data_IF_507736087655
#
_entry.id   IF_507736087655
#
_cell.length_a   1.000
_cell.length_b   1.000
_cell.length_c   1.000
_cell.angle_alpha   90.00
_cell.angle_beta   90.00
_cell.angle_gamma   90.00
#
_symmetry.space_group_name_H-M   'P 1'
#
loop_
_entity.id
_entity.type
_entity.pdbx_description
1 polymer ?
#
# COMPACT_ATOMS: atom_id res chain seq x y z
N UNK A 1 13.02 10.71 -10.38
CA UNK A 1 12.64 9.98 -9.17
C UNK A 1 11.97 8.44 -9.61
N UNK A 2 12.00 7.09 -8.84
CA UNK A 2 11.09 6.36 -9.42
C UNK A 2 9.62 6.43 -8.79
N UNK A 3 9.28 6.75 -7.45
CA UNK A 3 7.90 7.77 -7.00
C UNK A 3 8.31 8.26 -5.99
N UNK A 4 7.31 9.06 -6.03
CA UNK A 4 7.14 9.88 -4.20
C UNK A 4 5.45 9.86 -4.35
N UNK A 5 5.20 10.23 -2.95
CA UNK A 5 3.68 9.66 -2.30
C UNK A 5 4.10 10.82 -1.30
N UNK A 6 2.97 12.02 -1.38
CA UNK A 6 2.90 13.21 -0.24
C UNK A 6 1.30 12.67 0.81
N UNK A 7 1.22 12.34 1.76
CA UNK A 7 0.23 12.00 2.51
C UNK A 7 0.05 13.00 3.50
N UNK A 8 -1.13 13.83 3.44
CA UNK A 8 -1.64 14.38 4.35
C UNK A 8 -2.01 13.65 5.66
N UNK A 9 -1.54 14.01 7.13
CA UNK A 9 -2.30 13.74 8.45
C UNK A 9 -2.42 15.12 9.19
N UNK A 10 -3.73 15.46 8.90
CA UNK A 10 -4.47 16.94 9.84
C UNK A 10 -3.47 17.69 9.11
N UNK A 11 -2.60 18.46 10.17
CA UNK A 11 -1.76 19.79 9.45
C UNK A 11 -0.37 19.77 9.21
N UNK A 12 0.06 18.15 8.72
CA UNK A 12 1.50 17.63 8.47
C UNK A 12 1.33 16.69 7.13
N UNK A 13 2.29 16.84 6.39
CA UNK A 13 2.46 15.84 5.26
C UNK A 13 3.74 15.03 5.40
N UNK A 14 3.26 13.80 5.01
CA UNK A 14 4.39 12.72 4.84
C UNK A 14 5.12 12.72 3.66
N UNK A 15 5.82 12.39 3.44
CA UNK A 15 6.77 12.81 1.77
C UNK A 15 7.56 11.24 1.81
N UNK A 16 7.36 10.44 0.68
CA UNK A 16 8.43 9.13 0.61
C UNK A 16 8.19 9.62 -0.44
N UNK A 17 9.38 8.64 -0.85
CA UNK A 17 10.19 8.40 -2.33
C UNK A 17 11.19 7.69 -2.19
N UNK A 18 11.74 7.11 -3.60
CA UNK A 18 12.90 6.19 -3.74
C UNK A 18 13.19 7.07 -5.28
N UNK A 19 14.31 7.02 -5.11
CA UNK A 19 15.26 7.35 -6.09
C UNK A 19 16.05 6.87 -6.91
N UNK A 20 16.18 6.78 -7.95
CA UNK A 20 16.86 5.58 -8.75
C UNK A 20 18.28 6.35 -9.82
N UNK A 21 18.79 5.72 -10.57
CA UNK A 21 19.86 6.26 -11.19
C UNK A 21 19.78 5.52 -12.36
N UNK A 22 19.39 6.49 -13.69
CA UNK A 22 19.30 5.98 -14.66
C UNK A 22 17.68 6.11 -15.29
N UNK A 23 17.62 5.54 -16.55
CA UNK A 23 16.41 6.23 -17.74
C UNK A 23 15.66 5.26 -16.45
N UNK A 24 13.55 6.02 -16.28
CA UNK A 24 12.70 5.62 -15.79
C UNK A 24 12.27 4.35 -16.67
N UNK A 25 11.60 3.18 -16.16
CA UNK A 25 10.90 2.18 -16.57
C UNK A 25 9.77 2.72 -16.67
N UNK A 26 8.97 2.75 -18.10
CA UNK A 26 7.62 3.11 -18.24
C UNK A 26 6.50 2.21 -18.33
N UNK A 27 5.52 2.13 -17.35
CA UNK A 27 4.53 1.57 -17.85
C UNK A 27 3.48 2.11 -18.38
N UNK A 28 2.91 1.47 -19.44
CA UNK A 28 2.09 1.95 -19.78
C UNK A 28 0.31 1.29 -19.98
N UNK A 29 -0.86 1.78 -19.98
CA UNK A 29 -1.86 0.87 -19.36
C UNK A 29 -2.18 0.05 -20.98
N UNK A 30 -1.71 0.07 -21.78
CA UNK A 30 -1.98 -0.84 -23.14
C UNK A 30 -0.47 -1.74 -23.56
N UNK A 31 -0.03 -1.28 -22.66
CA UNK A 31 1.10 -2.72 -22.94
C UNK A 31 0.98 -4.15 -22.78
N UNK A 32 2.07 -4.84 -24.09
CA UNK A 32 1.74 -6.05 -23.97
C UNK A 32 2.77 -6.94 -23.08
N UNK A 33 1.97 -8.04 -22.68
CA UNK A 33 2.60 -8.74 -21.50
C UNK A 33 3.64 -9.19 -21.33
N UNK A 34 4.66 -9.26 -22.67
CA UNK A 34 6.43 -9.96 -22.71
C UNK A 34 6.64 -8.23 -22.13
N UNK A 35 6.25 -7.27 -22.71
CA UNK A 35 6.79 -5.65 -22.63
C UNK A 35 6.92 -5.78 -20.76
N UNK A 36 5.69 -5.57 -20.43
CA UNK A 36 5.47 -5.44 -19.27
C UNK A 36 6.45 -6.53 -18.34
N UNK A 37 6.47 -7.58 -18.75
CA UNK A 37 7.45 -8.51 -18.02
C UNK A 37 8.92 -8.24 -18.33
N UNK A 38 9.16 -7.39 -19.31
CA UNK A 38 10.69 -7.09 -19.50
C UNK A 38 11.18 -5.79 -18.60
N UNK A 39 9.80 -4.88 -19.00
CA UNK A 39 10.18 -3.62 -17.63
C UNK A 39 10.00 -3.66 -16.70
N UNK A 40 9.57 -5.10 -16.30
CA UNK A 40 9.27 -5.34 -14.58
C UNK A 40 10.76 -6.02 -14.61
N UNK A 41 11.19 -6.57 -15.04
CA UNK A 41 12.47 -7.74 -15.10
C UNK A 41 13.47 -6.19 -15.06
N UNK A 42 13.83 -5.41 -15.76
CA UNK A 42 14.37 -4.42 -15.61
C UNK A 42 14.86 -3.75 -14.42
N UNK A 43 13.52 -3.37 -13.63
CA UNK A 43 13.37 -3.05 -12.53
C UNK A 43 14.67 -3.67 -11.34
N UNK A 44 14.44 -4.54 -11.44
CA UNK A 44 15.41 -5.68 -10.54
C UNK A 44 16.80 -4.88 -10.44
N UNK A 45 16.94 -4.80 -11.57
CA UNK A 45 18.66 -4.05 -11.78
C UNK A 45 18.94 -2.68 -12.46
N UNK A 46 18.08 -1.88 -11.90
CA UNK A 46 18.08 -0.22 -11.80
C UNK A 46 18.65 -0.17 -10.44
N UNK A 47 19.99 0.73 -10.61
CA UNK A 47 20.59 0.78 -9.00
C UNK A 47 19.80 2.25 -8.52
N UNK A 48 19.31 2.32 -7.11
CA UNK A 48 19.11 3.33 -6.27
C UNK A 48 20.33 4.07 -6.07
N UNK A 49 19.90 5.78 -5.75
CA UNK A 49 20.49 6.45 -5.28
C UNK A 49 20.63 6.42 -4.35
N UNK A 50 21.75 6.05 -3.49
CA UNK A 50 21.79 6.11 -1.91
C UNK A 50 22.39 7.23 -1.89
N UNK A 51 22.42 7.95 -0.67
CA UNK A 51 23.29 9.14 0.15
C UNK A 51 23.51 10.28 -1.11
N UNK A 52 22.32 10.86 -1.76
CA UNK A 52 22.08 11.84 -2.40
C UNK A 52 20.99 13.06 -1.44
N UNK A 53 21.69 14.31 -1.73
CA UNK A 53 20.61 15.18 -1.07
C UNK A 53 19.94 16.24 -1.93
N UNK A 54 18.78 16.16 -1.95
CA UNK A 54 17.68 16.78 -2.22
C UNK A 54 16.86 17.86 -1.68
N UNK A 55 16.57 19.07 -2.39
CA UNK A 55 15.30 19.53 -2.12
C UNK A 55 14.04 19.15 -2.92
N UNK A 56 13.44 19.35 -1.69
CA UNK A 56 11.28 18.91 -1.70
C UNK A 56 10.86 20.18 -2.02
N UNK A 57 10.30 21.06 -2.70
CA UNK A 57 9.45 22.13 -3.00
C UNK A 57 8.32 21.81 -2.60
N UNK A 58 7.40 22.96 -2.06
CA UNK A 58 6.21 22.33 -1.61
C UNK A 58 5.56 23.53 -1.30
N UNK A 59 4.56 23.74 -1.79
CA UNK A 59 3.88 25.22 -1.04
C UNK A 59 4.69 26.74 -1.27
N UNK A 60 5.05 26.55 -2.41
CA UNK A 60 6.74 27.62 -2.70
C UNK A 60 8.11 27.48 -1.18
N UNK A 61 8.13 26.53 -0.32
CA UNK A 61 9.14 26.51 0.39
C UNK A 61 9.82 25.42 0.11
N UNK A 62 11.17 25.05 0.25
CA UNK A 62 12.11 23.78 0.06
C UNK A 62 12.68 23.19 1.20
N UNK A 63 12.41 22.06 1.22
CA UNK A 63 13.06 21.52 2.29
C UNK A 63 14.35 20.64 2.34
N UNK A 64 15.16 20.05 2.68
CA UNK A 64 16.43 19.57 2.26
C UNK A 64 15.92 17.95 2.74
N UNK A 65 16.65 17.11 2.44
CA UNK A 65 15.96 15.40 3.19
C UNK A 65 17.23 14.68 2.01
N UNK A 66 17.91 13.63 2.92
CA UNK A 66 18.49 12.82 2.44
C UNK A 66 18.45 11.48 2.20
N UNK A 67 18.97 11.03 0.96
CA UNK A 67 18.42 9.23 0.67
C UNK A 67 18.83 8.49 1.32
N UNK A 68 18.64 7.40 1.70
CA UNK A 68 19.22 5.75 2.88
C UNK A 68 20.01 5.71 1.87
N UNK A 69 20.67 4.18 2.26
CA UNK A 69 21.29 3.49 1.71
C UNK A 69 20.89 2.40 0.57
N UNK A 70 19.64 2.69 0.56
CA UNK A 70 18.58 2.34 -0.58
C UNK A 70 18.19 3.29 -1.38
N UNK A 71 18.35 4.52 -1.61
CA UNK A 71 18.24 5.44 -2.17
C UNK A 71 16.37 6.11 -2.35
N UNK A 72 15.97 5.77 -0.89
CA UNK A 72 14.62 5.81 -0.14
C UNK A 72 14.90 7.05 0.66
N UNK A 73 13.80 7.90 0.81
CA UNK A 73 13.73 9.23 2.15
C UNK A 73 12.09 8.99 2.48
N UNK A 74 12.46 9.97 3.77
CA UNK A 74 11.23 9.99 4.43
C UNK A 74 11.03 11.86 4.43
N UNK A 75 10.22 12.24 4.50
CA UNK A 75 10.48 13.38 5.49
C UNK A 75 9.17 14.40 5.50
N UNK A 76 8.73 14.97 6.96
CA UNK A 76 7.70 15.32 7.53
C UNK A 76 7.47 16.67 7.84
N UNK A 77 6.70 17.57 6.95
CA UNK A 77 6.76 18.85 7.17
C UNK A 77 5.11 19.53 7.30
N UNK A 78 5.45 20.59 8.21
CA UNK A 78 4.11 21.45 8.61
C UNK A 78 3.24 21.79 6.69
N UNK A 79 2.01 21.38 6.94
CA UNK A 79 1.37 21.39 5.33
C UNK A 79 -0.19 21.30 5.65
N UNK A 80 -1.10 22.61 5.42
CA UNK A 80 -2.33 22.86 5.57
C UNK A 80 -3.04 22.32 4.39
N UNK A 81 -2.41 22.09 3.07
CA UNK A 81 -3.09 21.51 1.56
C UNK A 81 -1.93 21.11 1.43
N UNK A 82 -1.99 19.68 0.58
CA UNK A 82 -1.05 18.79 -0.33
C UNK A 82 -1.05 19.18 -2.04
N UNK A 83 -0.10 19.83 -2.12
CA UNK A 83 0.49 20.36 -3.52
C UNK A 83 1.58 19.35 -4.04
N UNK A 84 1.46 18.71 -5.12
CA UNK A 84 2.16 17.84 -5.98
C UNK A 84 4.09 17.95 -5.77
N UNK A 85 4.45 17.49 -5.10
CA UNK A 85 5.98 17.81 -4.60
C UNK A 85 6.77 17.54 -5.78
N UNK A 86 8.01 19.04 -5.54
CA UNK A 86 8.73 18.41 -6.99
C UNK A 86 9.96 18.70 -5.84
N UNK A 87 10.80 17.67 -6.87
CA UNK A 87 11.82 17.34 -6.46
C UNK A 87 13.23 17.59 -6.98
N UNK A 88 14.33 18.51 -6.46
CA UNK A 88 15.54 19.28 -7.15
C UNK A 88 16.80 17.89 -6.26
N UNK A 89 17.44 18.09 -6.89
CA UNK A 89 19.04 17.75 -6.02
C UNK A 89 19.48 19.11 -5.56
N UNK A 90 20.26 18.90 -4.38
CA UNK A 90 20.60 19.97 -3.64
C UNK A 90 21.92 21.09 -4.22
N UNK A 91 21.40 22.33 -4.21
CA UNK A 91 21.59 23.17 -5.89
C UNK A 91 21.20 23.21 -7.17
N UNK A 92 21.14 22.02 -7.60
CA UNK A 92 20.19 22.18 -9.08
C UNK A 92 19.08 22.43 -9.28
N UNK A 93 18.61 23.50 -10.08
CA UNK A 93 17.07 24.26 -10.80
C UNK A 93 16.25 23.47 -11.65
N UNK A 94 16.58 22.04 -12.12
CA UNK A 94 16.11 21.61 -12.42
C UNK A 94 15.30 20.62 -11.49
N UNK A 95 14.13 20.41 -11.82
CA UNK A 95 13.26 19.05 -10.79
C UNK A 95 13.82 17.75 -11.74
N UNK A 96 13.41 17.09 -10.76
CA UNK A 96 13.77 15.31 -11.13
C UNK A 96 12.80 14.91 -11.44
N UNK A 97 12.81 14.46 -12.94
CA UNK A 97 11.75 13.51 -13.74
C UNK A 97 10.98 12.48 -13.05
N UNK A 98 9.72 12.58 -12.60
CA UNK A 98 8.81 11.23 -11.44
C UNK A 98 8.27 10.38 -12.47
N UNK A 99 8.77 9.17 -12.72
CA UNK A 99 8.56 8.04 -13.61
C UNK A 99 7.01 7.39 -13.35
N UNK A 100 6.28 8.25 -12.20
CA UNK A 100 4.86 7.68 -12.06
C UNK A 100 3.81 8.05 -12.45
N UNK A 101 2.60 7.52 -12.97
CA UNK A 101 1.52 7.75 -13.50
C UNK A 101 0.22 8.19 -12.60
N UNK A 102 0.70 6.95 -11.21
CA UNK A 102 -0.40 6.80 -10.42
C UNK A 102 -0.10 8.14 -9.68
N UNK A 103 -1.53 8.28 -8.79
CA UNK A 103 -1.64 9.51 -7.69
C UNK A 103 -0.38 9.87 -6.98
N UNK A 104 0.41 10.98 -6.69
CA UNK A 104 1.27 11.32 -5.85
C UNK A 104 0.89 11.86 -4.68
N UNK A 105 -0.30 12.79 -4.55
CA UNK A 105 -0.99 13.34 -3.29
C UNK A 105 -2.21 13.04 -2.94
N UNK A 106 -2.32 12.50 -1.53
CA UNK A 106 -3.46 12.27 -1.04
C UNK A 106 -3.33 12.76 0.31
N UNK A 107 -4.82 13.86 -0.24
CA UNK A 107 -5.04 14.84 1.16
C UNK A 107 -5.65 14.10 2.46
N UNK A 108 -5.60 14.62 3.60
CA UNK A 108 -6.60 14.18 4.54
C UNK A 108 -7.99 14.31 4.07
N UNK A 109 -9.77 13.82 4.74
CA UNK A 109 -10.67 13.91 4.80
C UNK A 109 -11.40 13.89 6.42
N UNK A 110 -12.52 14.86 6.18
CA UNK A 110 -13.21 14.34 7.31
C UNK A 110 -14.01 13.55 7.57
N UNK A 111 -14.24 12.76 6.61
CA UNK A 111 -14.92 10.94 6.74
C UNK A 111 -13.85 10.30 7.86
N UNK A 112 -14.84 9.55 8.61
CA UNK A 112 -13.86 9.36 9.92
C UNK A 112 -13.43 7.78 9.81
N UNK A 113 -14.12 7.43 8.94
CA UNK A 113 -13.83 6.19 8.45
C UNK A 113 -12.55 5.47 7.81
N UNK A 114 -11.67 4.75 7.70
CA UNK A 114 -10.10 4.71 6.33
C UNK A 114 -10.16 3.40 6.85
N UNK A 115 -9.64 2.98 5.06
CA UNK A 115 -9.18 1.31 5.31
C UNK A 115 -7.52 1.75 5.24
N UNK A 116 -7.16 -0.04 5.77
CA UNK A 116 -5.88 -0.20 5.64
C UNK A 116 -5.86 -1.54 5.11
N UNK A 117 -5.73 -2.24 3.96
CA UNK A 117 -5.45 -2.79 3.09
C UNK A 117 -4.08 -3.68 2.58
N UNK A 118 -4.08 -5.33 2.97
CA UNK A 118 -2.31 -5.74 2.59
C UNK A 118 -3.26 -5.13 0.58
N UNK A 119 -2.27 -5.05 -0.28
CA UNK A 119 -2.35 -5.80 -1.83
C UNK A 119 -2.08 -7.38 -2.53
N UNK A 120 -1.56 -8.05 -1.72
CA UNK A 120 -1.49 -9.15 -2.45
C UNK A 120 -2.22 -9.98 -1.70
N UNK A 121 -2.99 -11.09 -2.54
CA UNK A 121 -3.70 -12.41 -1.79
C UNK A 121 -5.25 -11.66 -1.65
N UNK A 122 -5.71 -10.53 -1.02
CA UNK A 122 -6.63 -9.42 -0.23
C UNK A 122 -7.45 -8.60 -1.78
N UNK A 123 -6.54 -7.89 -2.38
CA UNK A 123 -7.42 -6.94 -3.42
C UNK A 123 -7.28 -8.10 -5.21
N UNK A 124 -6.11 -8.48 -4.87
CA UNK A 124 -6.04 -9.36 -6.46
C UNK A 124 -5.95 -10.57 -6.38
N UNK A 125 -6.32 -11.41 -6.94
CA UNK A 125 -6.47 -13.16 -6.55
C UNK A 125 -5.01 -13.74 -7.30
N UNK A 126 -4.08 -14.29 -6.16
CA UNK A 126 -2.81 -14.67 -6.63
C UNK A 126 -2.96 -16.27 -6.34
N UNK A 127 -2.56 -16.94 -7.57
CA UNK A 127 -3.06 -18.27 -7.47
C UNK A 127 -2.01 -19.05 -6.65
N UNK A 128 -1.21 -18.50 -5.96
CA UNK A 128 0.38 -18.97 -6.09
C UNK A 128 1.26 -18.50 -4.88
N UNK A 129 1.83 -20.04 -3.73
CA UNK A 129 2.29 -19.39 -2.48
C UNK A 129 3.52 -18.81 -2.62
N UNK A 130 3.79 -18.75 -3.28
CA UNK A 130 5.65 -18.35 -3.68
C UNK A 130 5.71 -16.77 -4.41
N UNK A 131 6.14 -16.20 -3.77
CA UNK A 131 6.76 -14.62 -3.86
C UNK A 131 7.38 -14.39 -5.59
N UNK A 132 8.17 -15.45 -6.21
CA UNK A 132 8.30 -15.55 -7.14
C UNK A 132 7.46 -15.93 -8.51
N UNK A 133 6.37 -16.67 -7.89
CA UNK A 133 5.11 -17.20 -8.47
C UNK A 133 4.35 -16.11 -8.83
N UNK A 134 4.07 -15.50 -7.56
CA UNK A 134 3.11 -13.89 -7.48
C UNK A 134 3.52 -13.20 -8.84
N UNK A 135 5.07 -12.73 -8.68
CA UNK A 135 5.66 -11.74 -9.60
C UNK A 135 5.36 -12.52 -10.64
N UNK A 136 5.82 -13.63 -11.02
CA UNK A 136 5.22 -14.16 -12.61
C UNK A 136 3.87 -14.59 -12.51
N UNK A 137 3.36 -14.39 -11.71
CA UNK A 137 1.71 -14.97 -12.01
C UNK A 137 1.09 -13.45 -12.17
N UNK A 138 1.72 -12.10 -11.76
CA UNK A 138 1.80 -10.97 -11.70
C UNK A 138 2.23 -10.43 -12.95
N UNK A 139 2.98 -11.09 -13.82
CA UNK A 139 3.57 -10.66 -14.75
C UNK A 139 3.15 -11.28 -16.37
N UNK A 140 2.43 -12.72 -16.00
CA UNK A 140 2.46 -13.84 -17.27
C UNK A 140 0.80 -13.81 -17.00
N UNK A 141 0.07 -13.63 -16.04
CA UNK A 141 -1.40 -13.65 -16.25
C UNK A 141 -1.86 -12.17 -16.91
N UNK A 142 -2.68 -12.65 -17.60
CA UNK A 142 -3.48 -11.14 -18.34
C UNK A 142 -4.45 -9.92 -17.36
N UNK A 143 -3.75 -9.57 -17.16
CA UNK A 143 -4.76 -8.21 -16.31
C UNK A 143 -6.41 -8.48 -16.40
N UNK A 144 -6.81 -8.84 -17.76
CA UNK A 144 -7.88 -9.28 -17.78
C UNK A 144 -8.46 -10.59 -17.23
N UNK A 145 -7.73 -11.20 -17.10
CA UNK A 145 -8.36 -12.61 -16.42
C UNK A 145 -7.97 -12.43 -14.73
N UNK A 146 -7.69 -11.52 -14.44
CA UNK A 146 -7.36 -11.35 -12.85
C UNK A 146 -8.96 -10.97 -12.44
N UNK A 147 -9.45 -10.94 -11.81
CA UNK A 147 -10.62 -10.57 -11.72
C UNK A 147 -10.15 -10.18 -10.09
N UNK A 148 -10.52 -8.34 -9.39
CA UNK A 148 -10.33 -8.42 -8.16
C UNK A 148 -10.99 -8.99 -7.25
N UNK A 149 -10.71 -9.05 -5.80
CA UNK A 149 -11.81 -9.53 -4.78
C UNK A 149 -13.45 -9.12 -4.99
N UNK A 150 -14.62 -9.58 -5.32
CA UNK A 150 -15.58 -8.60 -5.71
C UNK A 150 -15.94 -7.87 -4.38
N UNK A 151 -16.19 -8.57 -3.17
CA UNK A 151 -16.27 -7.72 -1.97
C UNK A 151 -15.65 -7.00 -1.62
N UNK A 152 -14.17 -7.00 -1.45
CA UNK A 152 -13.22 -6.14 -1.50
C UNK A 152 -13.13 -4.91 -2.37
N UNK A 153 -13.49 -5.18 -3.64
CA UNK A 153 -13.29 -4.05 -4.70
C UNK A 153 -14.57 -3.20 -4.15
N UNK A 154 -15.70 -3.94 -3.92
CA UNK A 154 -17.24 -3.13 -3.45
C UNK A 154 -16.86 -2.05 -2.18
N UNK A 155 -16.23 -2.49 -1.29
CA UNK A 155 -15.65 -2.61 0.17
C UNK A 155 -14.74 -1.04 0.24
N UNK A 156 -13.87 -1.09 -0.44
CA UNK A 156 -13.31 -0.03 -1.16
C UNK A 156 -13.77 0.95 -1.92
N UNK A 157 -14.57 0.53 -2.99
CA UNK A 157 -15.20 1.69 -3.68
C UNK A 157 -16.28 2.45 -3.22
N UNK A 158 -17.21 1.82 -2.09
CA UNK A 158 -17.81 2.56 -1.02
C UNK A 158 -17.55 3.29 -0.14
N UNK A 159 -16.11 2.52 0.79
CA UNK A 159 -15.63 4.23 1.22
C UNK A 159 -14.57 5.26 0.84
N UNK A 160 -14.19 4.29 -0.19
CA UNK A 160 -13.87 6.12 -1.37
C UNK A 160 -15.20 7.09 -2.00
N UNK A 161 -16.04 6.26 -2.36
CA UNK A 161 -17.22 7.20 -2.11
C UNK A 161 -17.75 7.95 -1.42
N UNK A 162 -17.86 7.82 -0.05
CA UNK A 162 -17.59 8.48 1.28
C UNK A 162 -16.94 9.12 1.37
N UNK A 163 -15.84 9.90 0.32
CA UNK A 163 -14.47 10.50 0.41
C UNK A 163 -13.69 9.91 1.84
N UNK A 164 -13.49 8.65 2.18
CA UNK A 164 -12.97 7.64 3.01
C UNK A 164 -11.53 7.80 2.47
N UNK A 165 -10.41 7.04 3.41
CA UNK A 165 -8.68 7.31 2.96
C UNK A 165 -8.78 5.55 2.79
N UNK A 166 -8.03 5.40 2.15
CA UNK A 166 -7.68 4.19 1.90
C UNK A 166 -6.26 4.08 1.69
N UNK A 167 -5.38 3.37 2.45
CA UNK A 167 -4.26 2.83 2.60
C UNK A 167 -3.98 1.83 2.11
N UNK A 168 -3.06 1.41 1.37
CA UNK A 168 -2.44 0.00 0.60
C UNK A 168 -0.96 -0.36 1.07
N UNK A 169 -0.88 -0.91 2.60
CA UNK A 169 0.58 -1.79 2.93
C UNK A 169 0.94 -3.08 2.19
N UNK A 170 1.77 -3.44 1.26
CA UNK A 170 2.53 -4.29 1.00
C UNK A 170 3.96 -4.64 0.99
N UNK A 171 4.17 -6.28 1.33
CA UNK A 171 5.75 -6.82 1.75
C UNK A 171 6.36 -6.59 0.30
N UNK A 172 5.58 -5.82 -0.85
CA UNK A 172 6.24 -6.25 -2.01
C UNK A 172 7.28 -5.28 -2.10
N UNK A 173 8.56 -5.27 -2.81
CA UNK A 173 9.41 -4.05 -3.19
C UNK A 173 9.22 -3.00 -3.73
N UNK A 174 9.26 -1.47 -3.64
CA UNK A 174 9.47 -0.62 -4.16
C UNK A 174 9.99 -0.61 -5.58
N UNK A 175 10.45 -1.32 -6.02
CA UNK A 175 11.18 -1.47 -7.53
C UNK A 175 9.50 -1.81 -7.94
N UNK A 176 8.80 -2.68 -8.05
CA UNK A 176 7.36 -3.27 -8.12
C UNK A 176 6.36 -1.78 -7.93
N UNK A 177 6.66 -1.13 -7.50
CA UNK A 177 5.78 0.06 -7.41
C UNK A 177 4.58 0.49 -8.99
N UNK A 178 5.87 0.73 -10.10
CA UNK A 178 4.42 0.99 -10.94
C UNK A 178 4.02 -0.36 -11.86
N UNK A 179 4.40 -1.57 -10.88
CA UNK A 179 3.47 -3.12 -11.59
C UNK A 179 2.17 -2.90 -10.94
N UNK A 180 2.42 -2.54 -9.27
CA UNK A 180 1.26 -3.12 -8.89
C UNK A 180 0.55 -1.34 -9.19
N UNK A 181 1.02 -0.28 -9.02
CA UNK A 181 0.17 1.38 -9.12
C UNK A 181 -0.55 1.00 -10.75
N UNK A 182 -0.45 0.37 -11.68
CA UNK A 182 -0.58 -0.04 -12.89
C UNK A 182 -1.68 -0.58 -12.89
N UNK A 183 -1.51 -1.61 -12.19
CA UNK A 183 -2.84 -2.49 -11.52
C UNK A 183 -4.14 -2.43 -10.97
N UNK A 184 -3.77 -1.51 -9.93
CA UNK A 184 -4.55 -0.78 -9.31
C UNK A 184 -5.42 0.05 -9.88
N UNK A 185 -4.74 0.93 -11.16
CA UNK A 185 -5.51 1.76 -11.83
C UNK A 185 -6.23 1.22 -12.69
N UNK A 186 -5.91 -0.12 -13.53
CA UNK A 186 -6.83 -1.00 -14.68
C UNK A 186 -7.21 -1.74 -13.99
N UNK A 187 -7.65 -1.87 -12.80
CA UNK A 187 -8.88 -2.76 -12.24
C UNK A 187 -9.62 -1.41 -11.45
N UNK A 188 -9.85 -0.06 -11.18
CA UNK A 188 -10.55 0.97 -10.81
C UNK A 188 -10.31 0.69 -9.55
N UNK A 189 -9.54 0.00 -8.95
CA UNK A 189 -9.37 0.34 -7.30
C UNK A 189 -8.97 1.64 -7.02
N UNK A 190 -9.66 2.39 -6.30
CA UNK A 190 -9.62 3.47 -5.95
C UNK A 190 -8.13 3.68 -5.48
N UNK A 191 -7.88 4.72 -5.72
CA UNK A 191 -6.29 5.16 -5.32
C UNK A 191 -5.64 5.50 -3.60
N UNK A 192 -4.86 5.26 -3.17
CA UNK A 192 -4.27 5.59 -2.37
C UNK A 192 -2.86 5.20 -1.73
N UNK A 193 -2.12 5.69 -0.70
CA UNK A 193 -0.62 5.88 -0.44
C UNK A 193 -0.64 4.16 -0.32
N UNK A 194 0.87 3.84 -1.54
CA UNK A 194 1.42 2.34 -1.84
C UNK A 194 2.74 2.41 -0.63
N UNK A 195 2.39 1.74 0.78
CA UNK A 195 3.73 1.31 1.40
C UNK A 195 4.37 -0.15 1.24
N UNK A 196 5.27 0.83 0.66
CA UNK A 196 6.13 -0.73 0.23
C UNK A 196 7.19 -0.83 0.87
N UNK A 197 7.89 -2.31 0.59
CA UNK A 197 9.38 -2.10 1.29
C UNK A 197 10.10 -1.55 0.48
N UNK A 198 11.49 -1.29 1.35
CA UNK A 198 12.48 -0.52 0.63
C UNK A 198 13.07 -1.50 -0.23
N UNK A 199 13.25 -0.87 -1.47
CA UNK A 199 14.15 -1.63 -2.83
C UNK A 199 15.79 -2.42 -1.92
N UNK A 200 15.84 -3.41 -2.17
CA UNK A 200 16.49 -4.72 -1.75
C UNK A 200 17.14 -5.03 -3.25
N UNK A 201 18.47 -5.56 -3.01
CA UNK A 201 18.97 -6.58 -3.88
C UNK A 201 18.42 -7.56 -3.44
N UNK A 202 18.21 -8.40 -4.51
CA UNK A 202 17.85 -10.09 -4.49
C UNK A 202 17.99 -10.84 -3.30
N UNK A 203 19.32 -10.80 -3.12
CA UNK A 203 20.30 -11.88 -2.05
C UNK A 203 19.94 -11.37 -0.72
N UNK A 204 18.81 -10.44 -0.45
CA UNK A 204 18.83 -9.96 0.99
C UNK A 204 17.23 -10.24 1.26
N UNK A 205 16.20 -11.00 0.29
CA UNK A 205 15.56 -11.32 0.40
C UNK A 205 14.85 -12.44 1.84
N UNK A 206 15.43 -13.03 2.06
CA UNK A 206 15.91 -14.28 2.89
C UNK A 206 15.43 -14.03 4.29
N UNK A 207 16.12 -13.05 4.63
CA UNK A 207 15.91 -12.06 6.24
C UNK A 207 15.33 -11.27 6.95
N UNK A 208 14.60 -10.59 6.17
CA UNK A 208 13.99 -9.29 6.88
C UNK A 208 12.39 -10.21 7.21
N UNK A 209 12.14 -9.66 8.75
CA UNK A 209 10.99 -9.78 9.66
C UNK A 209 9.86 -9.19 8.75
N UNK A 210 9.07 -9.36 8.08
CA UNK A 210 8.15 -8.73 7.21
C UNK A 210 7.02 -8.40 8.14
N UNK A 211 6.48 -9.02 9.16
CA UNK A 211 5.47 -8.82 10.23
C UNK A 211 6.07 -7.16 10.61
N UNK A 212 7.10 -6.59 11.16
CA UNK A 212 7.43 -5.80 11.66
C UNK A 212 7.31 -4.16 10.58
N UNK A 213 7.39 -4.72 9.83
CA UNK A 213 7.45 -3.93 8.74
C UNK A 213 5.79 -3.30 8.41
N UNK A 214 5.01 -4.21 8.40
CA UNK A 214 3.69 -3.69 8.27
C UNK A 214 2.71 -3.30 9.60
N UNK A 215 3.26 -3.77 10.89
CA UNK A 215 2.92 -3.77 12.05
C UNK A 215 3.22 -1.94 11.81
N UNK A 216 4.65 -1.44 11.87
CA UNK A 216 5.00 -0.29 11.75
C UNK A 216 4.01 0.74 11.44
N UNK A 217 4.15 0.50 9.94
CA UNK A 217 3.32 1.40 9.13
C UNK A 217 1.70 1.55 9.58
N UNK A 218 1.26 0.73 10.23
CA UNK A 218 -0.02 0.84 10.82
C UNK A 218 0.08 1.53 11.87
N UNK A 219 0.60 1.60 12.79
CA UNK A 219 0.66 2.09 13.78
C UNK A 219 1.14 3.65 13.70
N UNK A 220 1.89 3.62 12.47
CA UNK A 220 2.54 4.97 12.46
C UNK A 220 1.06 5.93 11.53
N UNK A 221 0.39 5.19 10.30
CA UNK A 221 -0.94 5.80 9.88
C UNK A 221 -2.19 6.14 11.09
N UNK A 222 -2.05 5.26 12.13
CA UNK A 222 -2.98 5.33 13.18
C UNK A 222 -2.42 6.46 13.94
N UNK A 223 -1.94 6.48 14.87
CA UNK A 223 -1.24 7.77 15.33
C UNK A 223 -1.26 8.95 14.86
N UNK A 224 -0.88 9.33 13.47
CA UNK A 224 -0.95 10.71 12.40
C UNK A 224 -2.43 10.57 12.34
N UNK A 225 -3.40 9.39 12.59
CA UNK A 225 -5.03 9.94 11.91
C UNK A 225 -5.76 10.26 13.49
N UNK A 226 -5.62 10.95 14.49
CA UNK A 226 -6.52 10.63 15.82
C UNK A 226 -7.44 10.96 15.16
N UNK A 227 -8.76 10.28 15.54
CA UNK A 227 -10.42 10.49 15.87
C UNK A 227 -10.85 9.88 14.74
N UNK A 228 -9.65 9.02 13.70
CA UNK A 228 -10.30 8.14 12.56
C UNK A 228 -10.87 6.91 13.11
N UNK A 229 -11.63 6.13 12.74
CA UNK A 229 -11.23 4.57 12.67
C UNK A 229 -11.21 3.60 11.38
N UNK A 230 -10.79 2.72 11.41
CA UNK A 230 -10.85 1.93 10.64
C UNK A 230 -10.70 0.06 9.90
N UNK A 231 -11.16 0.28 9.54
CA UNK A 231 -11.36 -1.47 8.76
C UNK A 231 -9.96 -1.93 8.20
N UNK A 232 -9.40 -3.10 8.56
CA UNK A 232 -8.08 -3.78 8.17
C UNK A 232 -8.61 -4.64 7.10
N UNK A 233 -8.07 -4.51 6.17
CA UNK A 233 -8.00 -5.88 4.87
C UNK A 233 -7.18 -6.81 5.01
N UNK A 234 -6.91 -8.34 5.17
CA UNK A 234 -5.85 -9.02 4.78
C UNK A 234 -6.33 -10.07 4.38
N UNK A 235 -5.53 -11.48 4.58
CA UNK A 235 -5.47 -12.49 3.78
C UNK A 235 -5.21 -13.51 5.11
N UNK A 236 -5.69 -15.10 4.78
CA UNK A 236 -5.45 -16.02 5.53
C UNK A 236 -3.82 -16.34 5.00
N UNK A 237 -3.01 -16.03 3.73
CA UNK A 237 -1.77 -16.28 3.80
C UNK A 237 -0.83 -15.93 4.14
N UNK A 238 -0.52 -14.59 4.93
CA UNK A 238 0.42 -14.19 4.97
C UNK A 238 0.61 -13.87 6.88
N UNK A 239 0.99 -13.26 7.47
CA UNK A 239 1.01 -12.82 8.43
C UNK A 239 0.14 -11.92 9.39
N UNK A 240 -1.21 -11.45 8.52
CA UNK A 240 -2.11 -10.20 8.90
C UNK A 240 -3.40 -10.55 10.24
N UNK A 241 -3.43 -12.26 9.97
CA UNK A 241 -3.97 -12.40 11.67
C UNK A 241 -3.16 -11.65 12.88
N UNK A 242 -1.51 -12.38 12.17
CA UNK A 242 -1.14 -12.12 13.68
C UNK A 242 -0.96 -10.24 14.26
N UNK A 243 -0.76 -9.85 12.96
CA UNK A 243 -0.60 -8.56 13.06
C UNK A 243 -1.80 -6.98 13.58
N UNK A 244 -3.05 -7.72 12.92
CA UNK A 244 -4.10 -7.16 13.25
C UNK A 244 -4.24 -7.30 14.40
N UNK A 245 -4.04 -8.61 15.34
CA UNK A 245 -4.04 -8.88 16.44
C UNK A 245 -3.39 -8.00 17.06
N UNK A 246 -2.31 -7.60 16.97
CA UNK A 246 -0.75 -6.84 17.89
C UNK A 246 -1.18 -5.50 17.37
N UNK A 247 -1.62 -4.95 16.52
CA UNK A 247 -2.75 -3.39 16.16
C UNK A 247 -3.84 -3.42 17.09
N UNK A 248 -5.13 -4.35 16.81
CA UNK A 248 -6.20 -3.91 18.21
C UNK A 248 -5.65 -4.23 20.01
N UNK A 249 -5.01 -4.29 19.75
CA UNK A 249 -4.24 -4.56 21.38
C UNK A 249 -3.29 -2.92 21.36
N UNK A 250 -3.11 -2.67 20.72
CA UNK A 250 -2.36 -1.26 20.89
C UNK A 250 -3.14 -0.11 20.90
N UNK A 251 -4.39 -0.50 19.33
CA UNK A 251 -5.44 0.55 19.32
C UNK A 251 -6.71 0.10 19.44
N UNK A 252 -7.00 -0.50 20.41
CA UNK A 252 -8.49 -1.19 20.28
C UNK A 252 -9.87 0.06 19.81
N UNK A 253 -9.76 1.18 20.22
CA UNK A 253 -10.92 1.82 20.06
C UNK A 253 -10.33 3.05 18.57
N UNK A 254 -9.40 2.62 17.99
CA UNK A 254 -9.00 3.08 16.22
C UNK A 254 -9.38 1.95 15.38
N UNK A 255 -9.98 0.72 16.04
CA UNK A 255 -10.38 0.07 14.63
C UNK A 255 -11.77 -0.59 14.58
N UNK A 256 -12.39 -0.03 13.72
CA UNK A 256 -13.80 -0.55 13.38
C UNK A 256 -14.02 -2.31 13.17
N UNK A 257 -13.81 -2.41 11.88
CA UNK A 257 -13.51 -4.05 11.66
C UNK A 257 -12.71 -4.12 10.89
N UNK A 258 -12.20 -5.66 10.88
CA UNK A 258 -11.38 -6.55 10.56
C UNK A 258 -12.29 -7.60 9.37
N UNK A 259 -11.18 -7.68 8.47
CA UNK A 259 -11.30 -8.43 7.20
C UNK A 259 -10.63 -9.46 6.84
N UNK A 260 -11.04 -10.76 6.91
CA UNK A 260 -9.59 -11.55 6.51
C UNK A 260 -10.19 -12.77 5.38
N UNK A 261 -9.32 -12.40 4.53
CA UNK A 261 -10.52 -13.49 3.40
C UNK A 261 -9.54 -14.13 3.85
N UNK A 262 -10.46 -15.67 3.29
CA UNK A 262 -10.22 -16.82 3.39
C UNK A 262 -9.72 -17.24 1.92
N UNK A 263 -8.49 -17.93 1.54
CA UNK A 263 -7.72 -18.04 0.40
C UNK A 263 -7.50 -19.89 0.28
N UNK A 264 -7.89 -20.15 1.35
CA UNK A 264 -7.50 -21.75 1.43
C UNK A 264 -8.36 -22.91 1.82
N UNK A 265 -8.51 -24.01 1.53
CA UNK A 265 -9.20 -25.17 2.26
C UNK A 265 -9.44 -25.23 3.91
N UNK A 266 -8.45 -25.40 4.27
CA UNK A 266 -7.76 -25.32 5.44
C UNK A 266 -6.81 -24.40 6.34
N UNK A 267 -6.56 -24.18 7.12
CA UNK A 267 -5.70 -23.66 7.86
C UNK A 267 -5.06 -24.51 8.67
N UNK A 268 -3.41 -24.38 8.43
CA UNK A 268 -2.79 -24.75 9.70
C UNK A 268 -2.98 -24.65 11.41
N UNK A 269 -2.89 -25.87 11.85
CA UNK A 269 -3.02 -25.19 13.60
C UNK A 269 -2.06 -24.02 13.88
N UNK A 270 -1.38 -23.60 13.43
CA UNK A 270 -0.72 -21.80 13.61
C UNK A 270 -1.54 -20.85 13.48
N UNK A 271 -2.23 -21.05 12.17
CA UNK A 271 -2.94 -20.36 11.93
C UNK A 271 -4.74 -19.71 12.54
N UNK A 272 -4.68 -21.20 12.60
CA UNK A 272 -5.87 -21.85 13.20
C UNK A 272 -6.10 -20.83 14.63
N UNK A 273 -5.05 -21.01 15.81
CA UNK A 273 -5.00 -19.74 16.96
C UNK A 273 -4.71 -18.78 16.35
N UNK A 274 -4.17 -18.11 15.52
CA UNK A 274 -4.27 -16.80 14.88
C UNK A 274 -5.53 -16.44 14.29
N UNK A 275 -6.18 -17.09 14.22
CA UNK A 275 -7.17 -16.56 13.86
C UNK A 275 -8.56 -16.29 15.47
N UNK A 276 -8.43 -17.65 15.99
CA UNK A 276 -8.85 -17.45 17.02
C UNK A 276 -8.71 -16.85 18.57
N UNK A 277 -7.49 -15.70 18.28
CA UNK A 277 -6.44 -15.31 19.10
C UNK A 277 -7.23 -13.93 18.09
N UNK A 278 -7.16 -13.47 16.93
CA UNK A 278 -8.04 -12.33 16.77
C UNK A 278 -9.18 -12.61 16.65
N UNK A 279 -10.01 -12.87 16.88
CA UNK A 279 -12.21 -13.31 16.85
C UNK A 279 -11.95 -13.33 18.73
N UNK A 280 -11.18 -13.77 19.29
CA UNK A 280 -11.11 -13.48 21.03
C UNK A 280 -11.21 -11.93 21.19
N UNK A 281 -10.37 -10.80 20.29
CA UNK A 281 -10.62 -9.39 20.78
C UNK A 281 -11.93 -9.04 20.50
N UNK A 282 -12.19 -7.96 20.98
CA UNK A 282 -13.22 -6.92 21.12
C UNK A 282 -13.62 -5.97 19.65
N UNK A 283 -13.31 -6.39 18.77
CA UNK A 283 -13.60 -5.83 17.50
C UNK A 283 -14.08 -7.01 16.44
N UNK A 284 -15.12 -6.39 16.26
CA UNK A 284 -15.73 -7.43 14.64
C UNK A 284 -14.68 -8.11 13.69
N UNK A 285 -14.63 -9.57 13.64
CA UNK A 285 -13.71 -9.90 12.54
C UNK A 285 -14.79 -10.84 11.60
N UNK A 286 -14.67 -10.71 10.73
CA UNK A 286 -15.10 -11.68 9.57
C UNK A 286 -14.17 -12.16 8.61
N UNK A 287 -14.33 -13.89 8.72
CA UNK A 287 -13.52 -14.52 8.09
C UNK A 287 -14.59 -15.04 6.44
N UNK A 288 -14.02 -14.29 5.56
CA UNK A 288 -14.78 -14.66 3.96
C UNK A 288 -14.29 -15.47 3.01
N UNK A 289 -15.07 -15.93 1.96
CA UNK A 289 -14.63 -16.09 1.19
C UNK A 289 -15.29 -15.50 -0.10
N UNK A 290 -15.37 -15.34 -1.54
CA UNK A 290 -15.26 -14.67 -2.63
C UNK A 290 -16.88 -14.65 -2.96
N UNK A 291 -17.38 -15.92 -2.58
CA UNK A 291 -18.47 -16.34 -2.76
C UNK A 291 -19.54 -15.99 -1.58
N UNK A 292 -19.10 -15.22 -0.47
CA UNK A 292 -20.14 -14.90 0.73
C UNK A 292 -20.98 -13.56 0.53
N UNK A 293 -22.07 -13.68 0.65
CA UNK A 293 -22.84 -12.98 0.47
C UNK A 293 -22.75 -11.40 1.75
N UNK A 294 -22.21 -10.29 1.67
CA UNK A 294 -21.72 -9.38 3.00
C UNK A 294 -22.48 -8.08 2.30
N UNK A 295 -23.54 -8.33 2.33
CA UNK A 295 -24.44 -7.33 1.19
C UNK A 295 -24.55 -6.31 2.96
N UNK A 296 -25.29 -6.87 3.80
CA UNK A 296 -25.25 -6.10 5.18
C UNK A 296 -24.18 -4.83 5.52
N UNK A 297 -22.97 -5.93 5.56
CA UNK A 297 -21.41 -5.37 5.70
C UNK A 297 -21.33 -3.68 4.61
N UNK A 298 -21.40 -4.12 3.35
CA UNK A 298 -21.89 -2.98 2.68
C UNK A 298 -22.35 -1.83 2.82
N UNK A 299 -24.01 -2.07 2.85
CA UNK A 299 -24.83 -1.56 3.26
C UNK A 299 -24.48 -0.39 4.81
N UNK A 300 -24.25 -1.07 6.10
CA UNK A 300 -23.56 -0.53 7.10
C UNK A 300 -22.41 0.76 6.99
N UNK A 301 -21.15 0.18 6.00
CA UNK A 301 -20.26 1.13 5.61
C UNK A 301 -21.14 2.33 4.73
N UNK A 302 -21.86 1.84 3.92
CA UNK A 302 -22.32 3.19 2.95
C UNK A 302 -23.25 3.76 4.19
N UNK A 303 -23.84 3.68 4.85
CA UNK A 303 -24.86 4.27 6.40
C UNK A 303 -23.75 4.66 7.68
N UNK A 304 -22.85 4.62 7.28
CA UNK A 304 -21.80 4.95 8.32
C UNK A 304 -21.59 5.90 9.17
N UNK A 305 -22.63 6.64 9.81
CA UNK A 305 -22.77 7.57 10.64
C UNK A 305 -21.37 7.25 12.29
N UNK A 306 -21.20 8.77 12.60
CA UNK A 306 -20.12 8.35 13.75
C UNK A 306 -20.75 8.83 14.72
#
# INVERSE_FOLDING_TARGET
MWHISAVQFGDHLQIRGTVIKGRCPQYRARMSMPRKFLTTGKTFFIPTAAHIDLEIEINGRKWPVSTGSRGSFVLEVPATHPEQPVVFRQGDRVALPVCQTYPSCFPDTDFPLAVISDVDDTILVSYTRSFYKRIRTLLFVSPHKRKPVSFTLRLLQAVAGRQGRIFYISKSESNLFGLLSNVIMQHQIPAGPLYLTTWTRFLQLIRKKAADYKLQHIHNIIRHSPGKQFILLGDDTQQDMRVYADVVVAFPQSIYKIYIRKTRKSLSSRKQAYLARLQALPVPVVYFSDSDAISQDLHDIENYQK
#
